data_IF_467988468343
#
_entry.id   IF_467988468343
#
_cell.length_a   1.000
_cell.length_b   1.000
_cell.length_c   1.000
_cell.angle_alpha   90.00
_cell.angle_beta   90.00
_cell.angle_gamma   90.00
#
_symmetry.space_group_name_H-M   'P 1'
#
loop_
_entity.id
_entity.type
_entity.pdbx_description
1 polymer ?
#
# COMPACT_ATOMS: atom_id res chain seq x y z
N UNK A 1 -3.70 -10.35 10.69
CA UNK A 1 -4.70 -12.04 11.21
C UNK A 1 -5.60 -11.73 9.68
N UNK A 2 -6.36 -12.45 9.06
CA UNK A 2 -6.72 -12.42 8.01
C UNK A 2 -8.31 -12.31 8.54
N UNK A 3 -9.42 -11.34 7.90
CA UNK A 3 -10.31 -11.09 8.05
C UNK A 3 -11.42 -12.83 8.05
N UNK A 4 -12.19 -12.79 9.02
CA UNK A 4 -13.12 -13.87 9.37
C UNK A 4 -14.50 -14.30 8.11
N UNK A 5 -14.76 -13.14 7.81
CA UNK A 5 -15.76 -13.45 6.42
C UNK A 5 -14.28 -13.79 5.42
N UNK A 6 -13.35 -13.05 4.96
CA UNK A 6 -12.83 -13.73 3.79
C UNK A 6 -12.20 -15.25 3.74
N UNK A 7 -11.85 -15.65 5.42
CA UNK A 7 -11.43 -16.59 5.25
C UNK A 7 -12.47 -17.73 5.18
N UNK A 8 -13.81 -17.44 5.79
CA UNK A 8 -14.96 -18.45 5.53
C UNK A 8 -14.92 -18.68 4.02
N UNK A 9 -15.21 -17.83 3.08
CA UNK A 9 -15.40 -17.65 1.47
C UNK A 9 -14.08 -18.38 1.28
N UNK A 10 -12.72 -18.33 1.22
CA UNK A 10 -11.67 -18.58 0.32
C UNK A 10 -11.00 -19.25 1.51
N UNK A 11 -10.81 -20.24 2.11
CA UNK A 11 -9.98 -20.98 3.41
C UNK A 11 -9.49 -21.90 2.16
N UNK A 12 -10.05 -22.44 1.39
CA UNK A 12 -9.65 -23.57 0.22
C UNK A 12 -9.25 -23.77 -0.98
N UNK A 13 -8.50 -21.89 -1.42
CA UNK A 13 -7.92 -21.63 -2.01
C UNK A 13 -6.56 -21.43 -1.51
N UNK A 14 -6.50 -20.87 0.00
CA UNK A 14 -5.61 -21.11 0.18
C UNK A 14 -4.61 -21.23 1.17
N UNK A 15 -2.98 -21.66 0.53
CA UNK A 15 -2.03 -22.82 0.93
C UNK A 15 -1.23 -22.56 1.94
N UNK A 16 -0.45 -22.80 2.56
CA UNK A 16 0.29 -22.59 3.54
C UNK A 16 1.54 -21.33 3.29
N UNK A 17 1.46 -20.74 2.32
CA UNK A 17 2.20 -19.52 1.90
C UNK A 17 1.28 -18.75 1.21
N UNK A 18 1.39 -17.22 1.10
CA UNK A 18 0.47 -16.26 0.32
C UNK A 18 1.89 -15.21 -0.75
N UNK A 19 1.51 -15.14 -1.41
CA UNK A 19 2.67 -14.26 -2.23
C UNK A 19 1.80 -12.68 -1.99
N UNK A 20 2.31 -11.89 -2.38
CA UNK A 20 2.10 -10.75 -1.84
C UNK A 20 2.65 -9.23 -2.97
N UNK A 21 2.17 -9.04 -4.31
CA UNK A 21 3.03 -7.72 -4.62
C UNK A 21 2.42 -6.15 -4.34
N UNK A 22 3.06 -5.96 -3.74
CA UNK A 22 3.42 -4.43 -3.23
C UNK A 22 3.24 -3.55 -4.81
N UNK A 23 2.80 -1.83 -3.88
CA UNK A 23 2.97 -1.28 -4.85
C UNK A 23 4.11 -1.07 -5.80
N UNK A 24 5.16 -0.86 -4.97
CA UNK A 24 5.92 -0.81 -5.81
C UNK A 24 7.17 -1.58 -6.67
N UNK A 25 6.12 -2.84 -6.75
CA UNK A 25 6.16 -4.24 -7.60
C UNK A 25 7.61 -5.00 -6.72
N UNK A 26 7.50 -5.04 -5.54
CA UNK A 26 8.34 -6.04 -4.64
C UNK A 26 7.59 -6.85 -4.26
N UNK A 27 7.88 -8.17 -4.58
CA UNK A 27 7.04 -9.47 -4.31
C UNK A 27 7.76 -10.29 -3.19
N UNK A 28 6.73 -10.83 -1.51
CA UNK A 28 7.33 -11.29 -0.71
C UNK A 28 6.14 -12.63 -1.07
N UNK A 29 6.89 -13.54 -0.17
CA UNK A 29 6.34 -14.98 0.24
C UNK A 29 6.29 -15.01 2.33
N UNK A 30 4.67 -14.65 2.05
CA UNK A 30 4.65 -15.05 3.87
C UNK A 30 4.05 -16.30 4.40
N UNK A 31 4.27 -16.90 5.31
CA UNK A 31 3.61 -18.06 5.75
C UNK A 31 2.60 -17.86 6.29
N UNK A 32 1.82 -18.64 6.43
CA UNK A 32 0.15 -18.85 7.24
C UNK A 32 0.32 -19.23 8.25
N UNK A 33 0.03 -19.08 9.28
CA UNK A 33 -0.01 -19.49 10.41
C UNK A 33 -2.14 -20.14 10.70
N UNK A 34 -2.60 -21.36 11.26
CA UNK A 34 -3.69 -21.45 11.51
C UNK A 34 -4.03 -21.96 13.30
N UNK A 35 -4.50 -21.11 13.88
CA UNK A 35 -4.59 -21.31 14.92
C UNK A 35 -6.16 -21.13 15.44
N UNK A 36 -7.32 -22.05 15.74
CA UNK A 36 -8.48 -21.73 16.28
C UNK A 36 -9.58 -21.44 15.09
N UNK A 37 -9.29 -21.63 13.81
CA UNK A 37 -10.00 -21.77 12.52
C UNK A 37 -9.63 -19.79 12.37
N UNK A 38 -8.83 -19.65 12.88
CA UNK A 38 -8.24 -18.08 12.33
C UNK A 38 -6.94 -18.82 11.27
N UNK A 39 -6.43 -17.32 10.80
CA UNK A 39 -5.60 -17.90 9.82
C UNK A 39 -4.59 -16.05 10.00
N UNK A 40 -3.11 -16.31 10.69
CA UNK A 40 -2.28 -15.37 10.60
C UNK A 40 -1.01 -15.69 9.86
N UNK A 41 -0.97 -14.24 9.25
CA UNK A 41 0.50 -13.62 9.13
C UNK A 41 1.58 -13.61 9.84
N UNK A 42 2.30 -15.05 9.07
CA UNK A 42 3.93 -15.17 10.43
C UNK A 42 4.84 -14.84 9.40
N UNK A 43 5.66 -16.14 9.57
CA UNK A 43 6.87 -15.84 8.73
C UNK A 43 7.36 -15.05 7.53
N UNK A 44 7.86 -13.61 7.25
CA UNK A 44 8.19 -12.95 6.16
C UNK A 44 6.53 -11.67 6.54
N UNK A 45 6.12 -12.00 7.17
CA UNK A 45 5.20 -10.60 7.81
C UNK A 45 5.98 -9.48 8.15
N UNK A 46 6.55 -9.93 9.36
CA UNK A 46 7.65 -9.00 10.15
C UNK A 46 8.53 -8.29 9.49
N UNK A 47 9.19 -9.12 8.37
CA UNK A 47 10.55 -8.21 7.16
C UNK A 47 9.66 -7.23 6.46
N UNK A 48 8.37 -7.74 5.76
CA UNK A 48 7.71 -6.97 5.15
C UNK A 48 7.23 -5.62 5.70
N UNK A 49 6.85 -5.41 6.68
CA UNK A 49 6.19 -4.28 7.73
C UNK A 49 7.73 -3.35 7.80
N UNK A 50 8.70 -3.72 8.17
CA UNK A 50 9.89 -3.27 8.25
C UNK A 50 10.41 -2.76 7.14
N UNK A 51 10.26 -3.13 6.07
CA UNK A 51 11.02 -2.70 4.58
C UNK A 51 9.74 -1.79 4.26
N UNK A 52 8.62 -1.48 4.48
CA UNK A 52 8.12 -0.62 3.45
C UNK A 52 8.15 0.35 4.86
N UNK A 53 7.99 0.46 5.81
CA UNK A 53 8.39 1.26 7.14
C UNK A 53 6.87 0.98 7.53
N UNK A 54 6.03 0.71 7.06
CA UNK A 54 4.73 0.25 8.37
C UNK A 54 4.32 1.23 9.48
N UNK A 55 3.48 2.06 9.92
CA UNK A 55 3.33 2.53 11.13
C UNK A 55 1.97 2.31 11.60
N UNK A 56 1.43 2.67 12.91
CA UNK A 56 0.25 2.55 13.14
C UNK A 56 -0.85 3.42 12.44
N UNK A 57 -2.09 3.27 12.03
CA UNK A 57 -3.00 4.00 11.22
C UNK A 57 -2.26 3.77 9.78
N UNK A 58 -1.57 3.26 9.19
CA UNK A 58 -1.31 2.80 8.06
C UNK A 58 -2.78 1.48 7.89
N UNK A 59 -3.20 2.14 6.13
CA UNK A 59 -4.00 0.96 5.74
C UNK A 59 -3.88 0.82 4.65
N UNK A 60 -3.81 -0.75 5.22
CA UNK A 60 -3.44 -2.08 3.81
C UNK A 60 -4.47 -2.65 3.19
N UNK A 61 -4.71 -2.37 1.88
CA UNK A 61 -5.68 -3.04 1.15
C UNK A 61 -5.44 -4.15 0.10
N UNK A 62 -5.59 -5.33 0.24
CA UNK A 62 -5.51 -6.65 -0.22
C UNK A 62 -6.55 -6.92 -1.50
N UNK A 63 -6.17 -7.05 -2.64
CA UNK A 63 -6.30 -7.31 -3.44
C UNK A 63 -6.56 -8.88 -3.94
N UNK A 64 -7.35 -9.69 -3.13
CA UNK A 64 -7.48 -11.18 -3.54
C UNK A 64 -6.94 -12.02 -5.21
N UNK A 65 -6.32 -12.50 -5.86
CA UNK A 65 -6.50 -12.90 -7.05
C UNK A 65 -6.30 -14.11 -7.52
N UNK A 66 -6.77 -14.87 -6.27
CA UNK A 66 -6.58 -16.55 -6.60
C UNK A 66 -5.64 -16.95 -6.11
N UNK A 67 -5.73 -18.33 -5.82
CA UNK A 67 -4.31 -19.23 -5.66
C UNK A 67 -3.32 -18.38 -4.56
N UNK A 68 -4.01 -17.44 -3.80
CA UNK A 68 -3.02 -17.49 -2.70
C UNK A 68 -2.27 -16.03 -2.96
N UNK A 69 -2.47 -15.65 -4.29
CA UNK A 69 -2.03 -13.93 -4.74
C UNK A 69 -2.69 -13.34 -4.49
N UNK A 70 -1.87 -12.08 -4.01
CA UNK A 70 -2.60 -11.12 -3.85
C UNK A 70 -1.72 -9.59 -3.87
N UNK A 71 -2.66 -8.42 -4.58
CA UNK A 71 -2.11 -7.20 -4.76
C UNK A 71 -1.96 -6.71 -3.41
N UNK A 72 -0.91 -5.63 -2.85
CA UNK A 72 -1.32 -4.54 -2.25
C UNK A 72 -1.25 -3.25 -2.12
N UNK A 73 -2.06 -2.56 -1.66
CA UNK A 73 -1.90 -1.01 -1.97
C UNK A 73 -1.88 -0.79 -0.25
N UNK A 74 -0.99 0.25 -0.01
CA UNK A 74 -0.60 1.20 1.02
C UNK A 74 -1.11 2.62 1.63
N UNK A 75 -2.42 3.05 2.16
CA UNK A 75 -2.24 4.31 2.25
C UNK A 75 -1.61 5.13 3.96
N UNK A 76 -1.49 5.97 3.94
CA UNK A 76 -0.67 6.48 5.16
C UNK A 76 -1.87 7.10 5.73
N UNK A 77 -1.56 7.30 7.06
CA UNK A 77 -2.72 8.09 8.11
C UNK A 77 -3.46 9.02 7.46
N UNK A 78 -3.16 10.02 6.62
CA UNK A 78 -4.41 10.81 5.88
C UNK A 78 -5.43 10.19 5.48
N UNK A 79 -4.77 8.77 4.93
CA UNK A 79 -5.69 7.77 3.83
C UNK A 79 -5.18 8.62 2.50
N UNK A 80 -3.98 8.98 2.35
CA UNK A 80 -3.03 9.02 1.27
C UNK A 80 -2.95 7.83 0.18
N UNK A 81 -2.65 7.39 -0.82
CA UNK A 81 -1.98 6.06 -1.36
C UNK A 81 -0.92 6.34 -1.02
N UNK A 82 0.38 5.38 -0.45
CA UNK A 82 1.93 5.88 -0.60
C UNK A 82 2.11 5.12 -2.22
N UNK A 83 2.41 5.98 -2.97
CA UNK A 83 3.03 6.09 -4.09
C UNK A 83 4.50 6.52 -4.62
N UNK A 84 5.82 5.73 -4.04
CA UNK A 84 6.82 6.46 -4.86
C UNK A 84 7.14 6.74 -5.71
N UNK A 85 6.87 7.75 -6.20
CA UNK A 85 7.55 8.07 -7.82
C UNK A 85 9.15 8.02 -7.82
N UNK A 86 9.21 7.22 -8.28
CA UNK A 86 10.97 6.73 -8.30
C UNK A 86 11.55 7.72 -8.78
N UNK A 87 11.61 8.86 -9.54
CA UNK A 87 12.36 9.66 -9.69
C UNK A 87 12.53 11.12 -9.26
N UNK A 88 12.08 11.63 -8.23
CA UNK A 88 12.43 13.10 -7.57
C UNK A 88 13.67 12.90 -6.89
N UNK A 89 14.71 13.51 -6.83
CA UNK A 89 15.82 13.30 -5.58
C UNK A 89 15.41 14.68 -5.03
N UNK A 90 14.86 13.80 -3.45
CA UNK A 90 14.72 14.55 -2.49
C UNK A 90 15.87 15.28 -1.51
N UNK A 91 15.87 16.44 -2.26
CA UNK A 91 17.08 17.51 -1.90
C UNK A 91 16.78 17.73 -0.18
N UNK A 92 17.37 17.10 0.47
CA UNK A 92 17.71 17.81 1.73
C UNK A 92 18.05 18.66 2.00
N UNK A 93 16.84 20.03 2.07
CA UNK A 93 17.20 21.34 2.18
C UNK A 93 17.77 21.34 3.79
N UNK A 94 19.18 21.45 4.05
CA UNK A 94 19.82 21.98 5.04
C UNK A 94 19.59 23.32 5.20
N UNK A 95 18.68 23.72 6.27
CA UNK A 95 17.73 25.11 6.41
C UNK A 95 19.04 26.24 6.17
N UNK A 96 19.11 27.18 4.96
CA UNK A 96 19.61 28.79 5.19
C UNK A 96 18.65 29.16 4.34
N UNK A 97 17.62 29.44 5.37
CA UNK A 97 16.72 30.42 4.98
C UNK A 97 17.07 31.96 4.60
N UNK A 98 16.84 32.31 3.41
CA UNK A 98 16.02 33.27 2.09
C UNK A 98 15.17 33.04 1.48
N UNK A 99 14.32 33.11 1.80
CA UNK A 99 12.84 33.00 1.16
C UNK A 99 12.58 33.55 -0.29
N UNK A 100 12.34 33.13 -1.29
CA UNK A 100 11.83 33.29 -2.43
C UNK A 100 10.20 32.04 -2.33
N UNK A 101 9.21 32.95 -2.27
CA UNK A 101 7.94 32.85 -2.65
C UNK A 101 7.58 31.63 -4.23
N UNK A 102 7.31 30.17 -3.57
CA UNK A 102 7.02 29.39 -5.26
C UNK A 102 5.76 30.22 -5.57
N UNK A 103 5.77 30.88 -6.86
CA UNK A 103 4.25 30.66 -7.42
C UNK A 103 3.68 30.52 -7.86
N UNK A 104 2.51 29.91 -7.88
CA UNK A 104 1.55 28.56 -8.13
C UNK A 104 0.94 29.34 -9.56
N UNK A 105 1.21 29.03 -10.66
CA UNK A 105 0.58 29.45 -11.66
C UNK A 105 -0.85 28.44 -12.15
N UNK A 106 -1.73 29.13 -11.88
CA UNK A 106 -2.74 28.23 -11.95
C UNK A 106 -3.41 28.66 -13.18
N UNK A 107 -2.91 27.41 -14.62
CA UNK A 107 -3.39 27.68 -15.76
C UNK A 107 -4.90 27.28 -16.05
N UNK A 108 -5.94 28.23 -16.56
CA UNK A 108 -7.01 28.11 -16.26
C UNK A 108 -7.50 26.79 -17.53
N UNK A 109 -7.68 25.48 -17.16
CA UNK A 109 -8.09 24.32 -18.20
C UNK A 109 -9.68 24.77 -18.82
N UNK A 110 -9.45 25.53 -20.27
CA UNK A 110 -10.95 25.67 -20.84
C UNK A 110 -12.02 24.74 -20.82
N UNK A 111 -12.88 24.35 -19.96
CA UNK A 111 -13.55 23.04 -20.14
C UNK A 111 -14.92 23.98 -21.09
N UNK A 112 -15.19 23.59 -22.65
CA UNK A 112 -16.04 23.50 -23.04
C UNK A 112 -17.39 23.54 -22.72
N UNK A 113 -17.91 24.13 -22.02
CA UNK A 113 -19.97 23.47 -21.50
C UNK A 113 -20.35 24.48 -22.62
N UNK A 114 -20.88 23.88 -23.80
CA UNK A 114 -22.00 24.38 -24.59
C UNK A 114 -23.42 24.87 -24.03
N UNK A 115 -23.13 26.08 -23.80
CA UNK A 115 -24.80 26.58 -23.54
C UNK A 115 -25.76 26.16 -24.71
N UNK A 116 -26.90 25.88 -24.04
CA UNK A 116 -27.82 26.14 -24.56
C UNK A 116 -28.70 27.17 -24.44
#
# INVERSE_FOLDING_TARGET
>A
MLPGSFVNDWRHQLGDTIQITAYDGIIVTIQLERDNGRIYFADGWEQFFDHHNLQDAHVLVFEYNGNSIFNMTIFDHYGLEITYDSDVPEEHNVSHTDNPAFEITLTPHQNSHREI
#
